data_IF_440607951549
#
_entry.id   IF_440607951549
#
_cell.length_a   1.000
_cell.length_b   1.000
_cell.length_c   1.000
_cell.angle_alpha   90.00
_cell.angle_beta   90.00
_cell.angle_gamma   90.00
#
_symmetry.space_group_name_H-M   'P 1'
#
loop_
_entity.id
_entity.type
_entity.pdbx_description
1 polymer ?
#
# COMPACT_ATOMS: atom_id res chain seq x y z
N UNK A 1 21.80 -12.21 16.53
CA UNK A 1 20.38 -12.07 16.08
C UNK A 1 19.80 -11.03 17.25
N UNK A 2 20.52 -10.66 18.17
CA UNK A 2 20.00 -9.43 19.28
C UNK A 2 19.73 -8.48 18.80
N UNK A 3 20.80 -7.71 17.56
CA UNK A 3 21.01 -6.18 17.51
C UNK A 3 19.89 -6.33 16.38
N UNK A 4 18.92 -5.94 15.68
CA UNK A 4 17.72 -6.31 15.28
C UNK A 4 16.44 -5.36 16.06
N UNK A 5 16.34 -5.84 17.45
CA UNK A 5 15.51 -5.20 18.09
C UNK A 5 15.64 -3.74 18.27
N UNK A 6 17.06 -3.08 18.84
CA UNK A 6 17.71 -1.90 18.18
C UNK A 6 18.64 -1.27 17.67
N UNK A 7 18.56 -1.99 16.41
CA UNK A 7 19.07 -1.25 15.19
C UNK A 7 18.73 0.61 14.76
N UNK A 8 19.41 1.18 14.78
CA UNK A 8 18.93 2.09 14.37
C UNK A 8 18.01 2.57 13.32
N UNK A 9 17.81 1.20 12.14
CA UNK A 9 17.10 1.38 11.37
C UNK A 9 15.63 0.97 11.39
N UNK A 10 15.38 0.58 12.59
CA UNK A 10 13.94 -0.46 13.02
C UNK A 10 12.76 1.32 12.97
N UNK A 11 11.90 0.72 12.49
CA UNK A 11 10.69 1.37 12.14
C UNK A 11 9.91 1.57 13.67
N UNK A 12 10.06 2.97 14.47
CA UNK A 12 9.90 3.29 15.98
C UNK A 12 8.11 3.47 15.71
N UNK A 13 7.72 4.22 14.78
CA UNK A 13 6.66 4.74 14.79
C UNK A 13 5.36 4.58 13.69
N UNK A 14 4.15 5.10 13.43
CA UNK A 14 3.64 4.88 12.53
C UNK A 14 4.12 5.87 11.41
N UNK A 15 4.32 6.11 9.94
CA UNK A 15 4.77 6.67 9.35
C UNK A 15 4.35 6.71 7.73
N UNK A 16 3.90 8.31 7.61
CA UNK A 16 2.38 8.05 6.25
C UNK A 16 3.20 9.13 4.94
N UNK A 17 3.40 8.50 3.54
CA UNK A 17 4.24 9.52 2.54
C UNK A 17 3.54 10.86 3.09
N UNK A 18 4.54 11.62 2.79
CA UNK A 18 3.78 13.50 2.57
C UNK A 18 3.01 13.41 1.77
N UNK A 19 3.06 13.16 0.41
CA UNK A 19 2.03 13.40 -0.67
C UNK A 19 0.76 12.09 -0.32
N UNK A 20 0.83 11.73 0.50
CA UNK A 20 -0.38 10.70 0.54
C UNK A 20 -1.46 11.77 1.41
N UNK A 21 -0.94 12.00 2.54
CA UNK A 21 -1.35 12.63 3.47
C UNK A 21 -2.25 13.86 2.94
N UNK A 22 -1.34 14.61 1.91
CA UNK A 22 -1.45 15.91 1.13
C UNK A 22 -2.96 15.62 0.46
N UNK A 23 -3.40 14.26 0.08
CA UNK A 23 -4.81 13.86 -1.06
C UNK A 23 -4.77 12.69 -1.07
N UNK A 24 -5.37 11.85 -0.14
CA UNK A 24 -5.48 10.52 0.26
C UNK A 24 -6.69 10.06 -0.95
N UNK A 25 -6.78 10.68 -1.86
CA UNK A 25 -7.76 10.15 -2.71
C UNK A 25 -6.82 9.94 -3.98
N UNK A 26 -5.66 10.67 -4.19
CA UNK A 26 -5.01 11.03 -5.69
C UNK A 26 -3.61 11.45 -4.79
N UNK A 27 -2.83 10.47 -4.39
CA UNK A 27 -1.68 10.98 -3.90
C UNK A 27 -0.48 11.43 -4.20
N UNK A 28 -0.19 12.16 -4.20
CA UNK A 28 1.08 13.23 -4.75
C UNK A 28 2.33 12.73 -4.38
N UNK A 29 3.27 12.95 -5.66
CA UNK A 29 4.70 12.20 -5.20
C UNK A 29 5.23 11.20 -6.24
N UNK A 30 6.09 10.35 -5.31
CA UNK A 30 6.63 9.24 -6.25
C UNK A 30 7.01 8.36 -5.06
N UNK A 31 6.71 6.99 -5.20
CA UNK A 31 6.91 6.08 -4.20
C UNK A 31 8.73 5.80 -4.14
N UNK A 32 9.23 5.61 -3.17
CA UNK A 32 10.28 5.87 -3.08
C UNK A 32 11.39 6.87 -2.76
N UNK A 33 10.36 7.86 -3.06
CA UNK A 33 11.35 9.30 -3.01
C UNK A 33 10.86 9.93 -2.22
N UNK A 34 9.21 10.17 -1.77
CA UNK A 34 8.46 10.70 -0.95
C UNK A 34 9.20 10.87 0.39
N UNK A 35 9.37 12.19 1.33
CA UNK A 35 9.14 12.10 2.78
C UNK A 35 8.09 10.92 3.59
N UNK A 36 8.42 10.79 4.31
CA UNK A 36 7.20 10.25 5.43
C UNK A 36 7.11 10.91 6.57
N UNK A 37 6.40 11.19 7.05
CA UNK A 37 5.47 11.92 8.13
C UNK A 37 5.26 11.23 9.35
N UNK A 38 5.76 11.41 10.52
CA UNK A 38 5.20 10.58 11.58
C UNK A 38 3.72 10.58 11.98
N UNK A 39 2.73 9.87 12.89
CA UNK A 39 1.65 10.05 12.91
C UNK A 39 1.12 9.35 14.03
N UNK A 40 -0.25 9.69 14.72
CA UNK A 40 -0.48 8.47 15.85
C UNK A 40 -1.01 7.62 14.85
N UNK A 41 -1.10 6.31 16.06
CA UNK A 41 -1.48 4.98 15.62
C UNK A 41 -3.20 5.47 15.21
N UNK A 42 -3.97 6.20 16.28
CA UNK A 42 -5.43 6.53 15.46
C UNK A 42 -5.23 7.04 13.98
N UNK A 43 -4.64 7.91 13.78
CA UNK A 43 -4.89 8.51 12.14
C UNK A 43 -4.27 7.37 11.76
N UNK A 44 -2.98 6.76 11.66
CA UNK A 44 -2.97 5.87 10.74
C UNK A 44 -3.90 4.67 10.67
N UNK A 45 -4.73 4.15 11.90
CA UNK A 45 -5.82 3.42 11.18
C UNK A 45 -6.49 3.69 10.75
N UNK A 46 -7.43 5.15 11.13
CA UNK A 46 -8.37 5.93 10.22
C UNK A 46 -8.08 6.19 8.90
N UNK A 47 -6.59 6.17 8.63
CA UNK A 47 -6.56 6.72 7.26
C UNK A 47 -6.81 5.19 6.76
N UNK A 48 -5.93 3.91 7.11
CA UNK A 48 -6.22 2.56 6.40
C UNK A 48 -7.64 1.96 5.79
N UNK A 49 -8.68 2.56 7.68
CA UNK A 49 -9.98 2.48 7.26
C UNK A 49 -10.82 2.69 6.63
N UNK A 50 -10.50 4.18 6.55
CA UNK A 50 -11.01 5.01 4.86
C UNK A 50 -10.56 4.59 3.92
N UNK A 51 -9.70 4.04 3.40
CA UNK A 51 -9.00 4.03 2.03
C UNK A 51 -10.05 2.30 1.59
N UNK A 52 -9.78 1.73 2.94
CA UNK A 52 -10.46 -0.07 2.91
C UNK A 52 -11.93 0.20 2.82
N UNK A 53 -12.79 1.10 3.28
CA UNK A 53 -14.15 1.27 3.20
C UNK A 53 -14.27 1.93 1.35
N UNK A 54 -14.18 2.78 0.95
CA UNK A 54 -13.85 3.54 -0.18
C UNK A 54 -13.99 2.14 -1.11
N UNK A 55 -12.84 1.77 -1.25
CA UNK A 55 -12.18 0.68 -1.89
C UNK A 55 -13.80 -0.87 -2.00
N UNK A 56 -13.69 -1.09 -0.86
CA UNK A 56 -14.58 -2.49 -0.75
C UNK A 56 -16.16 -1.24 -1.33
N UNK A 57 -16.42 -0.21 -1.01
CA UNK A 57 -18.13 0.15 -1.47
C UNK A 57 -17.74 0.63 -3.41
N UNK A 58 -16.23 0.95 -3.89
CA UNK A 58 -16.75 1.25 -5.12
C UNK A 58 -16.24 0.33 -5.83
N UNK A 59 -15.74 -1.28 -5.69
CA UNK A 59 -14.94 -2.45 -6.67
C UNK A 59 -15.81 -3.62 -5.71
N UNK A 60 -15.97 -3.27 -4.60
CA UNK A 60 -15.99 -5.02 -4.41
C UNK A 60 -14.72 -5.40 -3.42
N UNK A 61 -15.38 -6.40 -1.99
CA UNK A 61 -14.20 -7.09 -1.44
C UNK A 61 -13.32 -7.73 -2.17
N UNK A 62 -13.30 -8.06 -3.57
CA UNK A 62 -12.57 -8.70 -4.65
C UNK A 62 -11.16 -7.89 -4.31
N UNK A 63 -11.06 -6.44 -4.25
CA UNK A 63 -10.64 -5.40 -5.09
C UNK A 63 -9.18 -5.28 -4.06
N UNK A 64 -9.44 -5.47 -2.96
CA UNK A 64 -7.89 -5.38 -1.73
C UNK A 64 -7.14 -6.89 -1.97
N UNK A 65 -6.08 -6.52 -2.58
CA UNK A 65 -4.90 -7.65 -2.88
C UNK A 65 -4.32 -8.33 -1.80
N UNK A 66 -4.56 -9.17 -0.85
CA UNK A 66 -3.49 -9.64 0.17
C UNK A 66 -2.49 -10.12 -0.58
N UNK A 67 -1.25 -9.92 0.39
CA UNK A 67 0.31 -10.09 -0.01
C UNK A 67 0.68 -11.47 -0.93
N UNK A 68 0.41 -12.31 -0.38
CA UNK A 68 0.45 -13.59 -0.94
C UNK A 68 -0.41 -14.06 -2.14
N UNK A 69 -1.32 -13.36 -2.43
CA UNK A 69 -1.99 -13.54 -4.17
C UNK A 69 -1.44 -12.54 -5.20
N UNK A 70 -0.83 -11.10 -4.60
CA UNK A 70 -0.10 -10.58 -5.49
C UNK A 70 0.74 -10.74 -6.24
N UNK A 71 1.69 -12.24 -5.60
CA UNK A 71 2.80 -12.26 -6.37
C UNK A 71 2.31 -13.23 -7.16
N UNK A 72 1.25 -14.12 -6.69
CA UNK A 72 0.63 -15.34 -8.04
C UNK A 72 -0.55 -14.39 -8.56
N UNK A 73 -1.14 -13.89 -8.92
CA UNK A 73 -2.13 -13.06 -9.74
C UNK A 73 -0.93 -12.16 -10.87
N UNK A 74 0.01 -11.73 -10.41
CA UNK A 74 0.90 -11.20 -11.23
C UNK A 74 1.60 -12.12 -12.14
N UNK A 75 2.19 -12.79 -11.21
CA UNK A 75 3.03 -14.18 -12.00
C UNK A 75 2.01 -14.82 -13.29
N UNK A 76 0.79 -15.44 -12.95
CA UNK A 76 -0.24 -15.42 -13.64
C UNK A 76 -0.82 -15.05 -14.42
N UNK A 77 -0.54 -13.25 -14.55
CA UNK A 77 -1.29 -12.74 -15.82
C UNK A 77 0.02 -12.62 -16.57
N UNK A 78 1.66 -12.23 -16.16
CA UNK A 78 2.43 -12.29 -16.49
C UNK A 78 3.30 -13.69 -17.88
N UNK A 79 2.66 -14.95 -17.01
CA UNK A 79 2.30 -16.50 -17.40
C UNK A 79 1.77 -16.79 -18.81
N UNK A 80 0.73 -15.45 -18.50
CA UNK A 80 -0.23 -15.45 -19.76
C UNK A 80 -0.62 -14.86 -20.82
N UNK A 81 0.63 -14.18 -20.94
CA UNK A 81 0.94 -13.20 -22.54
C UNK A 81 0.68 -14.07 -23.70
N UNK A 82 -0.35 -14.82 -23.56
CA UNK A 82 -0.74 -15.51 -25.56
C UNK A 82 -1.89 -15.33 -25.17
N UNK A 83 -2.33 -14.52 -26.17
CA UNK A 83 -3.87 -14.09 -26.39
C UNK A 83 -4.62 -13.11 -25.60
N UNK A 84 -4.55 -11.58 -25.98
CA UNK A 84 -5.11 -10.77 -26.28
C UNK A 84 -4.58 -9.33 -26.91
N UNK A 85 -4.70 -10.03 -28.53
CA UNK A 85 -4.60 -8.89 -29.48
C UNK A 85 -5.83 -9.52 -29.93
N UNK A 86 -6.35 -8.38 -29.45
CA UNK A 86 -7.87 -7.47 -30.20
C UNK A 86 -8.72 -6.45 -29.68
N UNK A 87 -8.77 -5.64 -30.45
CA UNK A 87 -9.62 -4.20 -30.12
C UNK A 87 -10.40 -4.27 -29.25
#
# INVERSE_FOLDING_TARGET
MRDQVHSKTRVRYPMVRKGFLASPDKPQGVRGQDEFVRVSWEQALDLIDAQHRRIRDSYGPASILPAPTAGALTAYCIRRRRCCSAI
#
